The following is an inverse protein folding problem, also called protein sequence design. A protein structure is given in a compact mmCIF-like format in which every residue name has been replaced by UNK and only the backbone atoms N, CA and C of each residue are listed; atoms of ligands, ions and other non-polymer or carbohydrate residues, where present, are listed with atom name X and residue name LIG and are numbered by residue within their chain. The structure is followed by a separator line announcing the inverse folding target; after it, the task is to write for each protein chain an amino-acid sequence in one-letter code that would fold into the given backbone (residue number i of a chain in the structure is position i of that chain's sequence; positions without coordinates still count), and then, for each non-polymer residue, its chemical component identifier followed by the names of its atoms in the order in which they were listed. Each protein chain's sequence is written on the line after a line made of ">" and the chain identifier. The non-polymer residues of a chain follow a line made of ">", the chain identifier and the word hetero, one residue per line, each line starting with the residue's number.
data_IF_709215139133
#
_entry.id   IF_709215139133
#
_cell.length_a   1.000
_cell.length_b   1.000
_cell.length_c   1.000
_cell.angle_alpha   90.00
_cell.angle_beta   90.00
_cell.angle_gamma   90.00
#
_symmetry.space_group_name_H-M   'P 1'
#
loop_
_entity.id
_entity.type
_entity.pdbx_description
1 polymer ?
#
# COMPACT_ATOMS: atom_id res chain seq x y z
N UNK A 1 -24.54 -34.25 -18.41
CA UNK A 1 -23.77 -35.14 -19.57
C UNK A 1 -23.99 -33.89 -20.84
N UNK A 2 -23.71 -34.84 -22.15
CA UNK A 2 -23.45 -34.02 -23.27
C UNK A 2 -25.00 -32.72 -23.81
N UNK A 3 -25.91 -33.35 -23.31
CA UNK A 3 -27.67 -32.69 -23.49
C UNK A 3 -27.44 -31.77 -22.14
N UNK A 4 -27.27 -31.59 -21.31
CA UNK A 4 -27.25 -30.46 -20.18
C UNK A 4 -26.35 -29.42 -20.71
N UNK A 5 -25.06 -29.66 -21.54
CA UNK A 5 -24.33 -29.26 -21.51
C UNK A 5 -24.17 -28.11 -22.93
N UNK A 6 -24.92 -28.32 -24.02
CA UNK A 6 -25.69 -28.19 -25.00
C UNK A 6 -26.75 -27.22 -24.19
N UNK A 7 -27.70 -27.59 -23.59
CA UNK A 7 -28.26 -26.49 -23.12
C UNK A 7 -28.13 -25.62 -22.22
N UNK A 8 -26.73 -25.49 -21.60
CA UNK A 8 -26.21 -24.00 -21.29
C UNK A 8 -25.32 -23.44 -22.04
N UNK A 9 -25.16 -23.97 -22.86
CA UNK A 9 -25.13 -23.11 -24.30
C UNK A 9 -23.36 -23.16 -24.89
N UNK A 10 -23.53 -24.50 -25.07
CA UNK A 10 -21.77 -25.31 -25.86
C UNK A 10 -22.76 -25.54 -26.75
N UNK A 11 -21.56 -25.59 -28.18
CA UNK A 11 -21.75 -26.46 -29.26
C UNK A 11 -21.49 -28.17 -29.15
N UNK A 12 -22.33 -28.50 -29.45
CA UNK A 12 -22.31 -29.97 -29.61
C UNK A 12 -21.21 -30.87 -29.33
N UNK A 13 -19.87 -30.41 -30.66
CA UNK A 13 -18.77 -30.73 -30.69
C UNK A 13 -17.94 -30.43 -29.35
N UNK A 14 -18.04 -28.75 -28.83
CA UNK A 14 -17.69 -28.37 -27.63
C UNK A 14 -17.80 -29.07 -26.19
N UNK A 15 -19.30 -29.37 -26.50
CA UNK A 15 -19.76 -29.87 -25.29
C UNK A 15 -19.49 -31.66 -25.42
N UNK A 16 -18.93 -32.45 -26.55
CA UNK A 16 -18.69 -33.40 -26.48
C UNK A 16 -17.15 -33.62 -26.23
N UNK A 17 -16.56 -32.69 -26.71
CA UNK A 17 -15.11 -32.78 -26.04
C UNK A 17 -14.80 -32.18 -24.50
N UNK A 18 -16.22 -31.43 -23.97
CA UNK A 18 -15.66 -30.92 -22.36
C UNK A 18 -16.44 -32.24 -21.66
N UNK A 19 -17.36 -33.29 -22.18
CA UNK A 19 -17.81 -34.22 -21.36
C UNK A 19 -16.55 -35.22 -21.59
N UNK A 20 -15.61 -35.53 -21.99
CA UNK A 20 -14.18 -36.44 -21.74
C UNK A 20 -13.55 -35.91 -21.01
N UNK A 21 -13.37 -34.60 -21.14
CA UNK A 21 -12.28 -33.75 -19.95
C UNK A 21 -12.85 -33.88 -18.59
N UNK A 22 -14.36 -33.68 -18.88
CA UNK A 22 -14.75 -34.00 -16.90
C UNK A 22 -15.02 -35.38 -16.83
N UNK A 23 -15.07 -36.44 -17.85
CA UNK A 23 -14.83 -37.69 -17.23
C UNK A 23 -13.50 -38.16 -16.93
N UNK A 24 -12.73 -37.75 -17.90
CA UNK A 24 -11.10 -37.89 -17.08
C UNK A 24 -10.72 -37.38 -15.60
N UNK A 25 -11.20 -35.90 -15.58
CA UNK A 25 -10.97 -35.96 -14.61
C UNK A 25 -11.58 -36.65 -13.18
N UNK A 26 -12.84 -36.97 -13.10
CA UNK A 26 -13.85 -37.57 -12.32
C UNK A 26 -13.15 -39.09 -12.04
N UNK A 27 -12.63 -39.69 -13.06
CA UNK A 27 -11.61 -41.04 -12.82
C UNK A 27 -10.48 -40.28 -12.12
N UNK A 28 -9.56 -39.74 -12.44
CA UNK A 28 -8.57 -39.41 -11.76
C UNK A 28 -8.76 -38.70 -9.98
N UNK A 29 -9.92 -38.67 -9.64
CA UNK A 29 -10.23 -37.95 -8.36
C UNK A 29 -11.29 -38.90 -7.98
N UNK A 30 -11.38 -40.48 -8.31
CA UNK A 30 -12.54 -41.16 -7.74
C UNK A 30 -12.08 -41.26 -6.02
N UNK A 31 -13.54 -41.47 -5.45
CA UNK A 31 -12.91 -41.55 -3.73
C UNK A 31 -12.79 -40.49 -3.63
N UNK A 32 -12.16 -39.13 -4.38
CA UNK A 32 -11.29 -37.59 -3.35
C UNK A 32 -12.72 -37.11 -2.37
N UNK A 33 -12.54 -36.23 -2.39
CA UNK A 33 -13.49 -34.91 -1.61
C UNK A 33 -13.97 -34.30 -2.71
N UNK A 34 -14.73 -33.40 -2.88
CA UNK A 34 -15.49 -32.76 -4.25
C UNK A 34 -14.61 -31.80 -4.61
N UNK A 35 -13.83 -31.28 -3.23
CA UNK A 35 -12.85 -30.02 -3.84
C UNK A 35 -11.44 -30.89 -4.72
N UNK A 36 -10.93 -31.78 -4.43
CA UNK A 36 -10.46 -32.36 -5.27
C UNK A 36 -10.59 -32.48 -7.20
N UNK A 37 -11.79 -32.86 -7.03
CA UNK A 37 -12.12 -32.88 -8.46
C UNK A 37 -12.19 -31.70 -9.15
N UNK A 38 -13.02 -30.50 -8.12
CA UNK A 38 -12.93 -29.16 -8.65
C UNK A 38 -11.64 -28.66 -8.96
N UNK A 39 -10.45 -28.74 -8.04
CA UNK A 39 -9.09 -28.51 -7.82
C UNK A 39 -8.76 -29.34 -9.72
N UNK A 40 -8.92 -30.28 -9.49
CA UNK A 40 -8.37 -30.95 -11.29
C UNK A 40 -8.74 -30.15 -12.11
N UNK A 41 -9.96 -30.07 -12.10
CA UNK A 41 -10.87 -29.09 -13.28
C UNK A 41 -10.38 -27.86 -13.45
N UNK A 42 -10.18 -26.96 -12.76
CA UNK A 42 -9.58 -25.68 -12.25
C UNK A 42 -8.12 -25.95 -12.85
N UNK A 43 -7.41 -26.68 -12.23
CA UNK A 43 -6.19 -26.75 -12.76
C UNK A 43 -5.32 -27.29 -14.09
N UNK A 44 -6.86 -28.05 -14.37
CA UNK A 44 -6.89 -28.22 -16.40
C UNK A 44 -7.21 -27.82 -17.48
N UNK A 45 -7.86 -26.08 -16.31
CA UNK A 45 -8.61 -25.28 -16.89
C UNK A 45 -9.84 -25.45 -18.36
N UNK A 46 -10.06 -26.76 -17.75
CA UNK A 46 -11.41 -27.59 -18.56
C UNK A 46 -12.25 -26.43 -18.77
N UNK A 47 -12.98 -25.17 -17.46
CA UNK A 47 -13.49 -24.28 -17.76
C UNK A 47 -12.35 -22.85 -18.67
N UNK A 48 -13.25 -22.44 -19.64
CA UNK A 48 -12.39 -21.21 -20.20
C UNK A 48 -13.58 -20.11 -19.87
N UNK A 49 -12.68 -18.70 -19.47
CA UNK A 49 -13.46 -17.31 -19.69
C UNK A 49 -14.47 -17.49 -20.86
N UNK A 50 -14.02 -18.00 -22.20
CA UNK A 50 -15.41 -18.11 -23.17
C UNK A 50 -16.45 -18.77 -23.02
N UNK A 51 -16.61 -19.62 -22.16
CA UNK A 51 -17.73 -20.48 -21.85
C UNK A 51 -18.83 -19.84 -21.61
N UNK A 52 -20.20 -19.84 -21.70
CA UNK A 52 -21.11 -19.47 -21.32
C UNK A 52 -21.36 -19.85 -19.75
N UNK A 53 -21.52 -18.70 -18.75
CA UNK A 53 -21.87 -18.82 -17.14
C UNK A 53 -22.51 -19.65 -16.88
N UNK A 54 -23.79 -20.06 -17.13
CA UNK A 54 -24.44 -21.33 -17.34
C UNK A 54 -23.87 -22.62 -17.38
N UNK A 55 -22.75 -23.06 -18.40
CA UNK A 55 -21.95 -24.00 -17.81
C UNK A 55 -21.15 -24.37 -16.32
N UNK A 56 -20.65 -23.09 -16.30
CA UNK A 56 -19.85 -22.98 -15.23
C UNK A 56 -20.61 -22.72 -14.12
N UNK A 57 -22.04 -22.74 -13.80
CA UNK A 57 -22.59 -22.91 -12.71
C UNK A 57 -23.00 -24.40 -12.84
N UNK A 58 -23.59 -24.92 -13.66
CA UNK A 58 -23.42 -26.60 -13.74
C UNK A 58 -22.74 -27.81 -13.60
N UNK A 59 -21.08 -26.81 -13.72
CA UNK A 59 -20.50 -27.90 -13.19
C UNK A 59 -19.94 -27.97 -12.00
N UNK A 60 -19.96 -26.66 -11.41
CA UNK A 60 -19.25 -26.01 -10.55
C UNK A 60 -21.21 -26.77 -8.99
N UNK A 61 -21.99 -26.86 -9.61
CA UNK A 61 -23.12 -26.90 -8.67
C UNK A 61 -23.15 -28.60 -8.64
N UNK A 62 -22.83 -29.10 -9.53
CA UNK A 62 -22.81 -30.67 -10.41
C UNK A 62 -21.57 -31.56 -9.27
N UNK A 63 -20.97 -30.34 -9.64
CA UNK A 63 -19.44 -31.08 -8.22
C UNK A 63 -19.53 -30.95 -7.15
N UNK A 64 -20.30 -30.45 -6.23
CA UNK A 64 -20.78 -29.72 -5.11
C UNK A 64 -22.04 -30.47 -4.63
N UNK A 65 -22.60 -31.11 -5.23
CA UNK A 65 -23.93 -30.94 -5.35
C UNK A 65 -24.37 -32.26 -3.97
N UNK A 66 -23.54 -32.74 -3.07
CA UNK A 66 -23.66 -33.32 -1.94
C UNK A 66 -22.82 -33.00 -1.06
N UNK A 67 -22.12 -31.66 -1.32
CA UNK A 67 -21.18 -30.67 -0.32
C UNK A 67 -21.63 -30.24 0.57
N UNK A 68 -21.48 -30.54 2.37
CA UNK A 68 -21.83 -30.07 3.54
C UNK A 68 -21.19 -29.05 3.96
N UNK A 69 -21.51 -28.01 3.34
CA UNK A 69 -21.12 -26.32 3.93
C UNK A 69 -21.03 -26.45 5.34
N UNK A 70 -22.12 -27.15 6.01
CA UNK A 70 -22.80 -26.27 7.26
C UNK A 70 -21.05 -27.13 8.29
N UNK A 71 -20.73 -28.29 7.72
CA UNK A 71 -19.44 -29.20 8.14
C UNK A 71 -18.03 -28.33 7.61
N UNK A 72 -18.12 -28.10 6.59
CA UNK A 72 -16.49 -27.84 5.24
C UNK A 72 -16.50 -26.48 4.95
N UNK A 73 -17.41 -25.51 5.85
CA UNK A 73 -17.49 -24.06 5.23
C UNK A 73 -18.03 -23.97 3.68
N UNK A 74 -18.06 -23.16 3.06
CA UNK A 74 -18.49 -22.63 1.51
C UNK A 74 -17.78 -23.22 0.56
N UNK A 75 -18.65 -24.00 -0.47
CA UNK A 75 -17.19 -24.78 -1.52
C UNK A 75 -16.42 -23.69 -2.12
N UNK A 76 -15.41 -24.08 -2.09
CA UNK A 76 -14.55 -23.26 -3.45
C UNK A 76 -14.27 -22.80 -4.42
N UNK A 77 -14.29 -21.90 -5.32
CA UNK A 77 -14.37 -21.01 -6.74
C UNK A 77 -13.60 -21.83 -7.25
N UNK A 78 -11.76 -21.77 -6.36
CA UNK A 78 -10.98 -21.26 -6.77
C UNK A 78 -10.07 -22.01 -6.14
N UNK A 79 -8.77 -22.68 -6.78
CA UNK A 79 -7.28 -23.00 -5.79
C UNK A 79 -6.19 -22.29 -6.70
N UNK A 80 -5.40 -21.77 -5.50
CA UNK A 80 -4.17 -21.25 -6.11
C UNK A 80 -3.18 -22.44 -6.75
N UNK A 81 -3.00 -22.46 -8.05
CA UNK A 81 -1.89 -23.71 -8.59
C UNK A 81 -0.66 -23.67 -7.37
N UNK A 82 -0.36 -24.86 -7.54
CA UNK A 82 1.07 -24.36 -6.55
C UNK A 82 1.82 -24.14 -7.08
N UNK A 83 2.09 -24.48 -8.24
CA UNK A 83 3.14 -23.20 -9.34
C UNK A 83 3.36 -22.11 -8.78
N UNK A 84 1.84 -21.25 -8.96
CA UNK A 84 2.00 -19.90 -8.88
C UNK A 84 2.13 -19.55 -7.38
N UNK A 85 1.64 -20.22 -6.07
CA UNK A 85 2.11 -20.22 -5.08
C UNK A 85 3.38 -20.10 -4.94
N UNK A 86 4.18 -21.07 -5.37
CA UNK A 86 5.62 -20.64 -4.98
C UNK A 86 6.40 -19.49 -5.97
N UNK A 87 5.58 -19.14 -6.53
CA UNK A 87 6.12 -17.39 -7.19
C UNK A 87 5.20 -16.21 -6.43
N UNK A 88 4.66 -16.16 -5.26
CA UNK A 88 4.42 -15.28 -4.45
C UNK A 88 5.10 -15.07 -3.57
N UNK A 89 5.15 -13.08 -3.19
CA UNK A 89 6.18 -12.79 -2.57
C UNK A 89 6.81 -14.10 -1.08
N UNK A 90 5.24 -14.37 -0.62
CA UNK A 90 5.81 -15.33 0.77
C UNK A 90 5.57 -17.03 0.24
N UNK A 91 5.31 -16.97 -0.87
CA UNK A 91 5.57 -18.24 -1.60
C UNK A 91 7.19 -18.30 -1.66
N UNK A 92 8.25 -17.41 -2.16
CA UNK A 92 9.16 -17.70 -2.05
C UNK A 92 9.71 -17.40 -1.28
N UNK A 93 9.07 -16.62 0.57
CA UNK A 93 10.06 -16.62 1.72
C UNK A 93 9.83 -18.25 2.04
N UNK A 94 8.59 -19.01 2.04
CA UNK A 94 8.36 -19.97 2.72
C UNK A 94 9.04 -21.02 2.03
N UNK A 95 9.71 -21.21 0.34
CA UNK A 95 10.37 -22.12 -0.34
C UNK A 95 11.85 -22.04 0.14
N UNK A 96 12.00 -20.77 0.17
CA UNK A 96 13.74 -20.38 0.50
C UNK A 96 13.36 -20.69 2.34
N UNK A 97 12.65 -20.49 3.29
CA UNK A 97 12.97 -20.74 4.86
C UNK A 97 12.01 -21.74 5.01
N UNK A 98 10.57 -22.43 4.67
CA UNK A 98 10.43 -23.21 5.31
C UNK A 98 11.03 -24.61 5.39
N UNK A 99 11.58 -25.42 5.18
CA UNK A 99 12.18 -26.48 5.53
C UNK A 99 13.38 -26.42 6.69
N UNK A 100 13.85 -25.15 6.67
CA UNK A 100 14.72 -24.84 8.09
C UNK A 100 13.59 -24.20 9.31
N UNK A 101 12.87 -23.83 8.91
CA UNK A 101 11.82 -23.31 10.00
C UNK A 101 10.75 -24.48 10.63
N UNK A 102 10.73 -24.83 9.87
CA UNK A 102 9.10 -25.88 9.84
C UNK A 102 10.32 -27.55 9.81
N UNK A 103 11.05 -27.63 9.49
CA UNK A 103 11.56 -29.02 9.27
C UNK A 103 11.10 -30.16 8.66
N UNK A 104 10.95 -31.79 8.23
CA UNK A 104 10.44 -32.46 7.56
C UNK A 104 8.37 -31.89 7.51
N UNK A 105 8.09 -31.12 8.64
CA UNK A 105 6.81 -30.87 8.18
C UNK A 105 6.57 -29.66 7.38
N UNK A 106 7.51 -29.13 6.52
CA UNK A 106 7.32 -28.52 5.56
C UNK A 106 7.39 -29.28 3.77
N UNK A 107 6.29 -28.93 3.20
CA UNK A 107 5.79 -29.26 2.20
C UNK A 107 6.03 -28.57 0.96
N UNK A 108 5.02 -27.66 0.87
CA UNK A 108 4.74 -26.64 0.06
C UNK A 108 3.87 -25.24 0.83
N UNK A 109 4.25 -24.11 -0.36
CA UNK A 109 3.09 -23.14 0.35
C UNK A 109 1.93 -22.92 1.15
N UNK A 110 1.26 -24.09 0.12
CA UNK A 110 0.16 -24.27 0.15
C UNK A 110 -0.50 -25.38 1.47
N UNK A 111 -0.42 -26.23 1.50
CA UNK A 111 0.11 -27.32 2.45
C UNK A 111 0.35 -26.69 3.72
N UNK A 112 1.74 -26.25 3.64
CA UNK A 112 2.25 -25.75 5.25
C UNK A 112 2.10 -24.09 5.28
N UNK A 113 1.08 -24.14 5.11
CA UNK A 113 0.87 -22.04 4.94
C UNK A 113 0.50 -21.98 6.31
N UNK A 114 -0.55 -22.61 7.48
CA UNK A 114 -1.38 -22.98 8.61
C UNK A 114 -0.23 -23.21 9.67
N UNK A 115 0.93 -24.06 9.57
CA UNK A 115 1.91 -24.51 10.19
C UNK A 115 2.69 -23.03 10.35
N UNK A 116 3.18 -22.32 9.08
CA UNK A 116 3.80 -21.56 8.78
C UNK A 116 3.12 -20.27 9.55
N UNK A 117 2.36 -19.70 9.36
CA UNK A 117 1.58 -18.67 9.91
C UNK A 117 1.46 -18.94 11.43
N UNK A 118 1.54 -20.10 12.17
CA UNK A 118 1.29 -20.67 13.44
C UNK A 118 2.88 -20.50 14.15
N UNK A 119 4.04 -20.66 13.34
CA UNK A 119 5.31 -20.55 13.78
C UNK A 119 5.51 -18.63 13.84
N UNK A 120 4.81 -18.28 12.43
CA UNK A 120 5.00 -16.62 12.52
C UNK A 120 4.88 -15.89 13.72
N UNK A 121 3.63 -16.35 14.64
CA UNK A 121 3.12 -15.92 15.92
C UNK A 121 4.04 -15.97 17.16
N UNK A 122 4.39 -17.74 17.09
CA UNK A 122 5.26 -17.95 18.26
C UNK A 122 6.54 -17.87 18.25
N UNK A 123 7.14 -17.65 16.81
CA UNK A 123 8.50 -17.26 16.78
C UNK A 123 8.73 -15.99 16.14
N UNK A 124 8.35 -14.47 16.59
CA UNK A 124 8.52 -12.96 15.55
C UNK A 124 9.98 -13.15 16.17
N UNK A 125 10.80 -13.31 16.88
CA UNK A 125 12.25 -12.95 16.45
C UNK A 125 12.85 -13.70 15.39
N UNK A 126 12.00 -14.57 14.84
CA UNK A 126 12.95 -15.40 13.87
C UNK A 126 12.37 -14.79 12.86
N UNK A 127 11.03 -14.67 12.70
CA UNK A 127 9.89 -14.60 11.77
C UNK A 127 10.55 -13.14 10.96
N UNK A 128 10.37 -12.02 12.35
CA UNK A 128 10.44 -10.68 11.91
C UNK A 128 11.97 -10.29 10.98
N UNK A 129 12.69 -11.18 11.64
CA UNK A 129 14.48 -10.61 11.50
C UNK A 129 14.70 -11.27 9.48
N UNK A 130 13.52 -12.03 9.30
CA UNK A 130 13.23 -12.70 7.74
C UNK A 130 12.62 -11.43 7.13
N UNK A 131 11.95 -11.07 7.68
CA UNK A 131 11.02 -10.49 6.65
C UNK A 131 11.72 -8.72 6.70
N UNK A 132 12.12 -8.11 7.64
CA UNK A 132 12.71 -7.10 7.76
C UNK A 132 13.89 -7.30 6.48
N UNK A 133 14.36 -8.29 6.56
CA UNK A 133 15.93 -8.11 5.73
C UNK A 133 15.24 -8.21 3.80
N UNK A 134 14.02 -9.03 4.20
CA UNK A 134 13.32 -9.18 2.63
C UNK A 134 12.91 -7.72 2.31
N UNK A 135 12.44 -7.17 3.22
CA UNK A 135 12.12 -5.60 2.65
C UNK A 135 13.44 -4.69 2.78
N UNK A 136 14.47 -5.02 3.16
CA UNK A 136 15.44 -4.44 2.81
C UNK A 136 15.32 -2.99 3.69
N UNK A 137 15.25 -3.07 5.11
CA UNK A 137 14.91 -2.30 6.17
C UNK A 137 15.69 -1.58 6.46
N UNK A 138 16.78 -0.64 6.16
CA UNK A 138 17.69 -0.03 6.45
C UNK A 138 17.47 0.60 8.35
N UNK A 139 18.53 0.09 8.96
CA UNK A 139 18.81 0.74 10.40
C UNK A 139 20.19 1.76 10.35
N UNK A 140 19.87 2.82 10.97
CA UNK A 140 21.22 3.32 10.95
C UNK A 140 21.87 3.12 12.56
N UNK A 141 21.11 2.52 13.52
CA UNK A 141 21.04 1.77 14.49
C UNK A 141 20.22 0.20 14.78
N UNK A 142 20.68 -0.50 14.82
CA UNK A 142 20.09 -1.95 14.63
C UNK A 142 19.26 -2.03 16.10
N UNK A 143 18.01 -2.81 16.08
CA UNK A 143 17.50 -3.08 17.28
C UNK A 143 17.97 -3.97 18.29
N UNK A 144 17.69 -3.79 19.40
CA UNK A 144 18.52 -4.41 20.51
C UNK A 144 17.80 -6.23 20.42
N UNK A 145 16.61 -6.24 19.86
CA UNK A 145 15.89 -7.56 19.70
C UNK A 145 14.97 -7.49 18.62
N UNK A 146 13.64 -7.76 18.16
CA UNK A 146 12.70 -7.74 17.33
C UNK A 146 11.27 -7.53 18.58
N UNK A 147 11.46 -8.16 19.88
CA UNK A 147 10.40 -7.87 20.45
C UNK A 147 10.68 -7.84 21.75
N UNK A 148 10.86 -7.06 22.79
CA UNK A 148 10.69 -7.10 24.04
C UNK A 148 9.47 -7.03 24.86
N UNK A 149 9.43 -7.96 25.39
CA UNK A 149 8.03 -8.39 26.40
C UNK A 149 8.43 -8.01 27.99
N UNK A 150 9.58 -7.71 28.12
CA UNK A 150 9.88 -7.32 29.92
C UNK A 150 8.98 -6.20 30.34
N UNK A 151 8.68 -5.85 29.95
CA UNK A 151 7.58 -4.39 30.59
C UNK A 151 6.24 -4.99 30.40
N UNK A 152 5.36 -5.65 31.88
CA UNK A 152 4.18 -6.22 31.51
C UNK A 152 3.33 -4.69 31.18
N UNK A 153 3.69 -3.70 31.58
CA UNK A 153 2.40 -2.45 31.54
C UNK A 153 2.18 -2.28 29.81
N UNK A 154 3.19 -2.53 28.81
CA UNK A 154 3.01 -2.69 27.62
C UNK A 154 2.27 -3.43 27.06
N UNK A 155 1.58 -3.33 26.95
CA UNK A 155 0.02 -4.21 26.11
C UNK A 155 0.95 -4.83 24.69
N UNK A 156 1.27 -5.82 24.35
CA UNK A 156 1.90 -6.26 23.21
C UNK A 156 3.86 -5.83 23.02
N UNK A 157 4.35 -5.36 24.51
CA UNK A 157 5.91 -5.51 23.88
C UNK A 157 6.21 -4.03 23.34
N UNK A 158 7.26 -4.25 23.11
CA UNK A 158 8.40 -2.80 22.77
C UNK A 158 9.14 -3.88 21.65
N UNK A 159 8.37 -2.98 20.23
CA UNK A 159 8.96 -3.36 18.99
C UNK A 159 10.04 -3.07 18.38
N UNK A 160 11.51 -3.14 17.57
CA UNK A 160 12.36 -2.56 17.49
C UNK A 160 13.49 -2.31 18.73
N UNK A 161 13.35 -2.07 20.00
CA UNK A 161 13.76 -1.62 20.87
C UNK A 161 15.67 -1.05 20.70
N UNK A 162 15.49 0.51 20.76
CA UNK A 162 16.88 1.36 20.42
C UNK A 162 17.10 1.15 19.06
N UNK A 163 16.22 0.58 17.90
CA UNK A 163 16.37 0.86 16.50
C UNK A 163 16.36 2.58 16.42
N UNK A 164 16.97 2.94 15.69
CA UNK A 164 17.03 4.26 14.67
C UNK A 164 16.96 4.33 13.19
N UNK A 165 16.06 4.87 12.57
CA UNK A 165 16.27 4.47 10.73
C UNK A 165 15.50 6.18 10.37
N UNK A 166 14.99 5.92 8.76
CA UNK A 166 14.02 7.10 8.64
C UNK A 166 13.44 5.89 7.09
N UNK A 167 11.95 6.06 7.57
CA UNK A 167 11.48 4.74 6.56
C UNK A 167 11.38 5.40 5.12
N UNK A 168 11.25 6.76 5.09
CA UNK A 168 11.48 7.38 3.88
C UNK A 168 12.30 7.19 3.17
N UNK A 169 13.52 7.07 3.92
CA UNK A 169 14.95 6.76 3.12
C UNK A 169 15.14 5.51 2.56
N UNK A 170 14.09 4.41 3.50
CA UNK A 170 13.72 3.13 2.66
C UNK A 170 13.21 3.35 1.12
N UNK A 171 12.32 3.89 1.37
CA UNK A 171 11.51 4.42 0.52
C UNK A 171 12.10 4.68 -1.11
N UNK A 172 12.92 5.52 -1.01
CA UNK A 172 13.81 6.14 -2.06
C UNK A 172 15.51 5.51 -1.83
N UNK A 173 15.84 4.99 -1.52
CA UNK A 173 17.21 4.44 -1.93
C UNK A 173 16.99 3.33 -2.53
N UNK A 174 17.98 3.11 -3.77
CA UNK A 174 18.38 2.37 -4.47
C UNK A 174 19.15 1.20 -3.93
N UNK A 175 18.42 -0.06 -3.83
CA UNK A 175 18.84 -1.65 -3.44
C UNK A 175 19.18 -2.44 -4.53
N UNK A 176 20.40 -3.56 -4.48
CA UNK A 176 20.62 -4.74 -4.97
C UNK A 176 19.10 -5.86 -4.77
N UNK A 177 18.33 -5.90 -4.07
CA UNK A 177 17.66 -6.52 -3.20
C UNK A 177 16.70 -5.66 -3.06
N UNK A 178 14.98 -5.82 -2.74
CA UNK A 178 14.42 -6.67 -4.08
C UNK A 178 15.06 -6.06 -5.50
N UNK A 179 16.00 -5.75 -6.01
CA UNK A 179 16.43 -4.95 -7.04
C UNK A 179 15.85 -3.54 -7.66
N UNK A 180 15.74 -2.44 -6.12
CA UNK A 180 15.34 -1.26 -6.73
C UNK A 180 16.10 -0.41 -7.27
N UNK A 181 16.13 0.01 -8.97
CA UNK A 181 17.25 0.51 -8.85
C UNK A 181 17.04 2.29 -9.61
N UNK A 182 17.71 2.90 -9.81
CA UNK A 182 17.80 4.43 -9.40
C UNK A 182 16.76 5.00 -11.45
N UNK A 183 17.53 4.01 -11.94
CA UNK A 183 16.33 4.29 -13.32
C UNK A 183 15.02 3.51 -13.37
N UNK A 184 14.36 2.57 -12.47
CA UNK A 184 13.53 1.26 -12.11
C UNK A 184 12.05 2.35 -12.12
N UNK A 185 11.43 2.32 -12.64
CA UNK A 185 9.72 3.10 -12.25
C UNK A 185 9.44 2.87 -10.69
N UNK A 186 9.08 4.20 -10.65
CA UNK A 186 8.96 4.40 -8.81
C UNK A 186 7.33 5.26 -8.65
N UNK A 187 6.94 5.88 -9.90
CA UNK A 187 5.49 6.60 -9.82
C UNK A 187 4.81 6.26 -11.07
N UNK A 188 3.96 6.01 -11.45
CA UNK A 188 3.26 5.75 -12.82
C UNK A 188 1.94 6.32 -12.44
N UNK A 189 1.16 7.24 -13.24
CA UNK A 189 0.48 8.12 -12.75
C UNK A 189 -0.33 8.93 -14.39
N UNK A 190 -1.61 9.29 -13.93
CA UNK A 190 -2.04 10.11 -15.40
C UNK A 190 -2.73 11.11 -14.23
N UNK A 191 -2.84 12.36 -15.44
CA UNK A 191 -3.53 13.36 -14.72
C UNK A 191 -5.18 13.67 -14.97
N UNK A 192 -5.64 13.94 -13.94
CA UNK A 192 -7.43 14.35 -14.35
C UNK A 192 -7.21 14.86 -15.56
N UNK A 193 -8.42 14.08 -16.80
CA UNK A 193 -8.94 14.81 -18.04
C UNK A 193 -7.93 14.28 -19.14
N UNK A 194 -6.83 13.22 -19.09
CA UNK A 194 -6.27 12.49 -19.58
C UNK A 194 -6.27 11.61 -19.94
N UNK A 195 -7.07 10.80 -19.71
CA UNK A 195 -7.70 9.53 -19.53
C UNK A 195 -7.33 8.18 -20.93
N UNK A 196 -7.53 9.14 -22.05
CA UNK A 196 -7.09 8.51 -23.22
C UNK A 196 -5.21 8.97 -23.78
N UNK A 197 -4.39 9.66 -22.59
CA UNK A 197 -3.17 10.14 -22.87
C UNK A 197 -2.41 8.81 -22.35
N UNK A 198 -0.91 8.72 -22.73
CA UNK A 198 -0.18 7.59 -22.16
C UNK A 198 0.19 8.13 -20.90
N UNK A 199 0.14 7.17 -19.46
CA UNK A 199 0.46 7.21 -18.77
C UNK A 199 1.78 7.96 -18.18
N UNK A 200 2.04 8.88 -17.32
CA UNK A 200 3.25 9.77 -16.86
C UNK A 200 4.07 8.44 -16.26
N UNK A 201 5.12 8.69 -15.80
CA UNK A 201 6.02 7.86 -15.36
C UNK A 201 7.22 8.71 -14.85
N UNK A 202 7.69 8.38 -13.29
CA UNK A 202 8.97 8.99 -12.55
C UNK A 202 9.93 7.87 -12.43
N UNK A 203 11.33 7.66 -12.55
CA UNK A 203 11.98 6.84 -11.73
C UNK A 203 11.98 7.21 -10.04
N UNK A 204 13.10 6.14 -9.66
CA UNK A 204 13.30 6.11 -8.31
C UNK A 204 14.45 7.27 -7.96
N UNK A 205 15.00 7.43 -8.90
CA UNK A 205 16.26 8.94 -9.11
C UNK A 205 15.51 10.27 -8.71
N UNK A 206 14.68 9.99 -9.75
CA UNK A 206 13.92 11.60 -9.96
C UNK A 206 12.84 11.72 -8.88
N UNK A 207 12.34 10.61 -8.23
CA UNK A 207 11.62 11.00 -7.45
C UNK A 207 12.34 11.41 -5.83
N UNK A 208 13.31 10.77 -5.56
CA UNK A 208 14.51 11.06 -4.60
C UNK A 208 14.83 12.14 -4.94
N UNK A 209 15.59 12.91 -5.99
CA UNK A 209 16.42 14.16 -6.62
C UNK A 209 14.71 15.31 -5.97
N UNK A 210 13.43 15.37 -6.46
CA UNK A 210 12.18 15.96 -6.10
C UNK A 210 12.24 15.38 -4.78
N UNK A 211 12.28 14.91 -3.77
CA UNK A 211 11.64 14.72 -2.67
C UNK A 211 12.65 15.26 -1.77
N UNK A 212 14.06 15.09 -2.11
CA UNK A 212 15.45 15.82 -1.40
C UNK A 212 15.32 17.10 -1.89
N UNK A 213 14.29 18.01 -3.11
CA UNK A 213 14.46 18.64 -3.00
C UNK A 213 13.17 19.51 -1.99
N UNK A 214 11.85 19.30 -1.77
CA UNK A 214 10.88 19.61 -1.27
C UNK A 214 11.53 19.39 0.30
N UNK A 215 12.60 18.53 1.11
CA UNK A 215 13.02 18.12 2.34
C UNK A 215 13.74 19.31 2.72
N UNK A 216 14.55 20.30 1.55
CA UNK A 216 15.57 21.16 1.98
C UNK A 216 14.65 22.21 2.12
N UNK A 217 13.51 22.24 1.60
CA UNK A 217 13.28 23.91 1.18
C UNK A 217 12.18 23.65 3.00
N UNK A 218 11.67 22.34 2.99
CA UNK A 218 11.36 22.70 4.61
C UNK A 218 11.90 22.45 5.22
N UNK A 219 13.27 22.43 5.52
CA UNK A 219 13.82 22.43 6.92
C UNK A 219 14.38 23.74 6.96
N UNK A 220 14.66 24.84 5.77
CA UNK A 220 14.81 26.33 5.95
C UNK A 220 13.89 26.98 6.20
N UNK A 221 12.52 26.19 6.70
CA UNK A 221 11.55 27.18 6.85
C UNK A 221 10.63 27.02 8.10
N UNK A 222 10.81 25.23 8.81
CA UNK A 222 10.40 24.49 10.01
C UNK A 222 11.36 24.06 10.56
N UNK A 223 10.97 23.32 11.92
CA UNK A 223 11.37 23.38 12.83
C UNK A 223 11.40 21.61 12.98
N UNK A 224 12.51 20.68 12.85
CA UNK A 224 12.12 19.03 13.07
C UNK A 224 11.21 18.83 14.29
N UNK A 225 10.03 17.73 13.46
CA UNK A 225 8.93 17.05 15.06
C UNK A 225 7.46 18.07 14.40
N UNK A 226 7.73 19.63 13.22
CA UNK A 226 6.29 20.06 13.27
C UNK A 226 5.43 18.97 12.84
N UNK A 227 4.11 19.45 13.09
CA UNK A 227 3.35 18.61 12.26
C UNK A 227 2.78 19.68 11.03
N UNK A 228 3.13 18.89 10.14
CA UNK A 228 2.61 19.80 8.31
C UNK A 228 1.41 18.60 7.50
N UNK A 229 -0.01 19.63 7.16
CA UNK A 229 -0.89 19.16 6.67
C UNK A 229 -0.47 19.08 5.52
N UNK A 230 -1.14 18.12 4.69
CA UNK A 230 -1.80 18.19 3.51
C UNK A 230 -2.77 18.41 3.42
N UNK A 231 -3.66 18.93 2.28
CA UNK A 231 -4.79 19.07 2.03
C UNK A 231 -5.02 19.42 0.51
N UNK A 232 -4.57 17.93 -0.37
CA UNK A 232 -4.60 18.09 -2.02
C UNK A 232 -5.40 17.11 -2.30
N UNK A 233 -5.48 16.82 -3.74
CA UNK A 233 -5.81 15.78 -4.39
C UNK A 233 -4.20 14.89 -4.26
N UNK A 234 -4.93 13.44 -4.90
CA UNK A 234 -3.51 12.52 -4.65
C UNK A 234 -2.99 12.28 -6.08
N UNK A 235 -2.27 12.96 -6.32
CA UNK A 235 -1.16 13.90 -6.92
C UNK A 235 0.35 13.35 -7.23
N UNK A 236 1.33 13.35 -8.22
CA UNK A 236 2.49 12.64 -7.23
C UNK A 236 3.26 13.45 -6.63
N UNK A 237 3.17 14.83 -6.67
CA UNK A 237 3.62 16.00 -5.89
C UNK A 237 3.17 16.00 -4.51
N UNK A 238 1.63 15.24 -4.36
CA UNK A 238 1.68 15.23 -2.71
C UNK A 238 2.33 13.85 -2.49
N UNK A 239 2.61 13.08 -3.24
CA UNK A 239 3.61 11.94 -3.17
C UNK A 239 5.02 12.05 -2.31
N UNK A 240 5.54 13.46 -3.45
CA UNK A 240 6.26 14.11 -3.22
C UNK A 240 6.05 14.87 -1.90
N UNK A 241 5.93 15.22 -1.41
CA UNK A 241 5.59 16.12 0.09
C UNK A 241 5.08 15.45 0.94
N UNK A 242 4.27 14.10 1.08
CA UNK A 242 4.48 13.21 2.00
C UNK A 242 5.80 12.59 2.34
N UNK A 243 6.22 11.75 1.19
CA UNK A 243 7.62 11.22 1.52
C UNK A 243 9.11 12.42 1.92
N UNK A 244 8.53 13.92 1.83
CA UNK A 244 10.00 14.38 1.95
C UNK A 244 9.37 15.27 3.81
N UNK A 245 8.16 15.52 3.99
CA UNK A 245 7.79 15.73 5.61
C UNK A 245 8.67 14.38 6.54
N UNK A 246 8.48 13.29 5.73
CA UNK A 246 8.73 11.97 6.82
C UNK A 246 10.57 11.74 6.53
N UNK A 247 10.91 12.29 5.51
CA UNK A 247 12.39 12.06 5.10
C UNK A 247 13.34 13.50 6.22
N UNK A 248 12.60 14.28 5.87
CA UNK A 248 13.06 15.84 7.05
C UNK A 248 12.84 15.25 8.78
N UNK A 249 12.21 14.32 9.10
CA UNK A 249 11.77 14.37 10.28
C UNK A 249 10.42 15.47 10.81
N UNK A 250 9.66 15.52 10.25
CA UNK A 250 8.50 16.06 10.19
C UNK A 250 7.21 15.41 10.17
N UNK A 251 6.20 15.55 10.77
CA UNK A 251 5.03 14.52 11.16
C UNK A 251 3.46 15.38 10.42
N UNK A 252 3.28 14.19 9.23
CA UNK A 252 2.63 14.49 8.38
C UNK A 252 1.46 13.80 9.04
N UNK A 253 0.53 15.26 8.71
CA UNK A 253 -0.97 15.58 9.10
C UNK A 253 -1.94 15.53 7.77
N UNK A 254 -2.25 14.34 7.20
CA UNK A 254 -3.10 13.65 5.99
C UNK A 254 -4.75 14.36 6.38
N UNK A 255 -5.18 15.28 5.81
CA UNK A 255 -6.18 15.48 5.24
C UNK A 255 -7.08 15.13 3.94
N UNK A 256 -8.56 15.11 3.96
CA UNK A 256 -8.70 14.76 2.94
C UNK A 256 -9.57 15.94 2.39
N UNK A 257 -9.06 16.27 0.95
CA UNK A 257 -9.92 16.83 0.11
C UNK A 257 -10.98 17.56 -0.24
N UNK A 258 -11.80 16.55 0.01
CA UNK A 258 -12.81 16.88 0.01
C UNK A 258 -13.93 17.75 1.44
N UNK A 259 -13.03 17.65 2.05
CA UNK A 259 -13.31 18.06 3.94
C UNK A 259 -13.84 19.74 3.38
N UNK A 260 -15.11 20.21 4.44
CA UNK A 260 -15.60 21.34 4.84
C UNK A 260 -14.26 22.59 5.73
N UNK A 261 -14.19 23.87 5.36
CA UNK A 261 -13.29 24.44 6.26
C UNK A 261 -13.23 24.00 8.01
N UNK A 262 -14.33 23.70 8.20
CA UNK A 262 -14.65 23.36 9.78
C UNK A 262 -13.76 22.09 9.89
N UNK A 263 -14.22 21.11 8.86
CA UNK A 263 -13.47 19.97 9.27
C UNK A 263 -11.90 19.89 9.18
N UNK A 264 -11.48 20.45 7.99
CA UNK A 264 -10.08 21.25 8.11
C UNK A 264 -9.36 21.87 9.28
N UNK A 265 -10.22 22.90 9.59
CA UNK A 265 -9.22 23.76 10.80
C UNK A 265 -9.70 22.89 12.35
N UNK A 266 -10.69 21.70 12.61
CA UNK A 266 -10.78 20.96 13.40
C UNK A 266 -9.10 20.17 13.60
N UNK A 267 -8.99 19.60 12.02
CA UNK A 267 -7.55 18.32 12.05
C UNK A 267 -6.26 19.73 12.06
N UNK A 268 -6.18 20.57 11.79
CA UNK A 268 -5.43 21.34 11.60
C UNK A 268 -5.20 22.28 13.47
N UNK A 269 -6.08 22.34 14.03
CA UNK A 269 -6.11 22.85 16.16
C UNK A 269 -5.52 21.46 16.57
N UNK A 270 -6.32 20.11 16.47
CA UNK A 270 -5.84 18.85 17.33
C UNK A 270 -4.82 18.41 16.79
N UNK A 271 -3.95 18.84 15.46
CA UNK A 271 -2.95 18.02 15.22
C UNK A 271 -1.85 19.23 15.53
N UNK A 272 -2.32 20.82 16.34
CA UNK A 272 -1.13 21.58 16.06
C UNK A 272 -0.44 21.60 14.84
N UNK A 273 -1.10 21.54 13.76
CA UNK A 273 -0.20 21.64 12.27
C UNK A 273 0.49 23.24 12.11
N UNK A 274 1.62 23.13 12.00
CA UNK A 274 2.22 24.83 11.39
C UNK A 274 1.73 24.97 10.42
N UNK A 275 1.96 24.35 9.45
CA UNK A 275 1.70 24.76 8.35
C UNK A 275 0.88 23.86 7.29
N UNK A 276 0.23 24.31 6.07
CA UNK A 276 -0.73 23.08 5.07
C UNK A 276 0.21 23.25 4.07
N UNK A 277 0.33 22.44 2.95
CA UNK A 277 0.19 22.14 1.69
C UNK A 277 -1.18 21.73 1.09
N UNK A 278 -1.68 22.43 0.42
CA UNK A 278 -2.73 22.52 -0.60
C UNK A 278 -2.60 23.41 -2.05
N UNK A 279 -3.83 22.95 -2.36
CA UNK A 279 -4.34 23.53 -3.98
C UNK A 279 -4.69 24.76 -4.20
N UNK A 280 -4.81 26.13 -5.59
CA UNK A 280 -5.19 26.57 -5.38
C UNK A 280 -6.83 26.27 -5.83
N UNK A 281 -6.90 24.96 -6.88
CA UNK A 281 -8.23 24.26 -6.98
C UNK A 281 -8.23 22.78 -7.46
N UNK A 282 -9.23 22.02 -6.94
CA UNK A 282 -9.02 20.71 -7.52
C UNK A 282 -9.89 20.37 -8.68
N UNK A 283 -9.15 19.85 -9.63
CA UNK A 283 -9.92 19.60 -10.88
C UNK A 283 -10.41 18.02 -10.87
N UNK A 284 -11.89 18.36 -11.12
CA UNK A 284 -12.39 16.95 -11.28
C UNK A 284 -13.80 16.94 -11.86
N UNK A 285 -13.31 15.78 -13.25
CA UNK A 285 -14.91 15.93 -14.28
C UNK A 285 -14.64 17.09 -14.83
N UNK A 286 -13.94 17.61 -15.27
CA UNK A 286 -13.94 19.34 -15.95
C UNK A 286 -14.06 20.13 -15.29
N UNK A 287 -14.65 19.62 -14.13
CA UNK A 287 -14.78 21.63 -13.02
C UNK A 287 -13.68 21.79 -12.03
N UNK A 288 -13.75 23.07 -11.72
CA UNK A 288 -12.49 23.62 -10.83
C UNK A 288 -13.69 23.80 -9.23
N UNK A 289 -12.89 23.22 -8.44
CA UNK A 289 -13.48 23.25 -7.27
C UNK A 289 -12.11 24.17 -6.18
N UNK A 290 -12.98 25.52 -5.84
CA UNK A 290 -11.88 26.12 -4.98
C UNK A 290 -11.08 25.78 -3.79
N UNK A 291 -10.40 25.35 -3.59
CA UNK A 291 -9.55 24.49 -2.63
C UNK A 291 -8.94 25.51 -1.30
N UNK A 292 -7.80 26.30 -1.92
CA UNK A 292 -7.44 27.22 -1.04
C UNK A 292 -8.40 28.32 -0.39
N UNK A 293 -9.43 28.54 -0.84
CA UNK A 293 -10.64 29.37 -0.51
C UNK A 293 -11.15 28.35 0.45
N UNK A 294 -11.20 27.45 0.79
CA UNK A 294 -11.61 26.64 2.09
C UNK A 294 -10.34 26.21 2.92
N UNK A 295 -9.20 26.30 2.67
CA UNK A 295 -8.28 26.25 3.26
C UNK A 295 -8.31 27.64 3.97
N UNK A 296 -8.08 28.92 3.59
CA UNK A 296 -8.09 30.07 4.40
C UNK A 296 -9.39 30.58 4.97
N UNK A 297 -10.36 29.82 4.97
CA UNK A 297 -11.72 29.50 6.23
C UNK A 297 -11.17 28.70 6.88
N UNK A 298 -10.42 27.92 7.14
CA UNK A 298 -10.46 27.07 8.20
C UNK A 298 -8.97 27.59 8.83
N UNK A 299 -8.66 29.16 8.40
CA UNK A 299 -7.67 30.24 9.23
C UNK A 299 -6.11 28.86 9.47
N UNK A 300 -5.26 28.44 8.89
CA UNK A 300 -4.18 28.01 9.28
C UNK A 300 -2.73 28.90 9.81
N UNK A 301 -2.27 28.94 10.02
CA UNK A 301 -0.91 29.22 10.34
C UNK A 301 -0.49 30.01 8.92
N UNK A 302 -0.07 28.68 8.39
CA UNK A 302 0.72 29.11 6.51
C UNK A 302 0.35 28.12 5.68
N UNK A 303 -0.34 28.46 4.88
CA UNK A 303 -0.41 27.63 3.65
C UNK A 303 0.58 27.82 2.28
N UNK A 304 1.35 26.70 1.91
CA UNK A 304 2.29 25.98 0.74
C UNK A 304 0.98 25.63 -0.37
N UNK A 305 0.92 27.06 -1.69
CA UNK A 305 -0.03 27.00 -2.16
C UNK A 305 0.56 26.04 -3.90
N UNK A 306 -0.04 25.33 -4.07
CA UNK A 306 0.24 24.39 -5.58
C UNK A 306 -0.35 24.88 -6.66
N UNK A 307 -0.24 25.56 -8.07
CA UNK A 307 -1.43 25.00 -8.84
C UNK A 307 -1.63 23.59 -9.04
N UNK A 308 -3.33 23.96 -9.03
CA UNK A 308 -4.40 22.52 -9.52
C UNK A 308 -4.06 22.01 -11.16
N UNK A 309 -3.66 23.37 -11.91
CA UNK A 309 -3.36 23.25 -13.69
C UNK A 309 -2.12 23.61 -13.57
N UNK A 310 -1.42 23.67 -14.65
CA UNK A 310 -0.74 24.89 -15.10
C UNK A 310 0.83 24.75 -14.13
N UNK A 311 1.75 25.98 -13.81
CA UNK A 311 2.75 26.19 -13.38
C UNK A 311 2.81 27.33 -12.02
N UNK A 312 1.68 28.03 -12.39
CA UNK A 312 1.70 28.45 -11.33
C UNK A 312 0.07 28.93 -10.94
N UNK A 313 0.28 29.91 -9.54
CA UNK A 313 -1.17 29.79 -8.91
C UNK A 313 -1.73 31.17 -9.12
N UNK A 314 -2.80 31.04 -9.38
CA UNK A 314 -3.45 31.81 -10.55
C UNK A 314 -4.74 32.81 -9.61
N UNK A 315 -4.05 32.63 -8.06
CA UNK A 315 -5.12 33.24 -6.95
C UNK A 315 -4.28 34.09 -6.10
N UNK A 316 -5.14 35.28 -5.64
CA UNK A 316 -4.16 36.11 -4.41
C UNK A 316 -3.88 35.08 -3.42
N UNK A 317 -2.73 35.00 -2.54
CA UNK A 317 -2.26 34.67 -1.28
C UNK A 317 -2.54 35.78 -0.62
N UNK A 318 -2.42 34.97 1.27
CA UNK A 318 -2.57 35.68 1.86
C UNK A 318 -1.04 36.16 2.27
N UNK A 319 -0.62 37.21 3.11
CA UNK A 319 0.20 37.76 3.60
C UNK A 319 1.76 36.59 3.65
N UNK A 320 1.22 35.84 4.86
CA UNK A 320 2.05 34.35 5.33
C UNK A 320 1.79 33.29 4.23
N UNK A 321 0.92 33.01 3.61
CA UNK A 321 1.39 32.26 2.70
C UNK A 321 2.52 32.41 1.57
N UNK A 322 2.79 30.78 0.83
CA UNK A 322 3.71 30.67 -0.31
C UNK A 322 3.26 30.08 -1.20
N UNK A 323 3.46 30.28 -2.78
CA UNK A 323 3.60 29.67 -3.64
C UNK A 323 4.63 28.31 -3.37
N UNK A 324 3.78 27.76 -4.44
CA UNK A 324 5.13 26.65 -4.22
C UNK A 324 6.29 27.00 -4.85
N UNK A 325 6.73 27.93 -5.91
CA UNK A 325 7.39 28.06 -6.45
C UNK A 325 8.43 29.04 -5.60
N UNK A 326 7.57 29.93 -5.09
CA UNK A 326 8.36 30.74 -3.92
C UNK A 326 9.44 29.82 -2.99
N UNK A 327 8.27 28.53 -2.20
CA UNK A 327 8.58 27.74 -1.46
C UNK A 327 9.82 27.46 -2.19
N UNK A 328 9.84 26.48 -3.29
CA UNK A 328 11.64 25.69 -3.70
C UNK A 328 12.07 26.43 -3.95
N UNK A 329 12.08 27.82 -4.69
CA UNK A 329 13.32 28.64 -4.70
C UNK A 329 13.93 29.18 -3.24
N UNK A 330 13.43 29.07 -1.78
CA UNK A 330 14.27 29.32 -0.81
C UNK A 330 15.17 28.22 -0.47
N UNK A 331 15.70 28.02 -1.50
CA UNK A 331 16.99 26.54 -1.40
C UNK A 331 17.51 26.46 -2.62
N UNK A 332 17.49 27.70 -3.75
CA UNK A 332 18.32 27.84 -5.14
C UNK A 332 19.52 28.24 -4.84
N UNK A 333 19.82 28.60 -3.26
CA UNK A 333 21.01 29.06 -3.24
C UNK A 333 22.48 28.16 -2.65
N UNK A 334 21.66 26.48 -2.58
CA UNK A 334 22.45 25.74 -2.37
C UNK A 334 23.04 25.01 -3.54
N UNK A 335 23.99 24.45 -3.31
CA UNK A 335 25.13 23.88 -3.94
C UNK A 335 24.09 22.70 -4.79
N UNK A 336 24.13 21.90 -3.94
CA UNK A 336 22.96 20.40 -4.22
C UNK A 336 21.79 20.67 -4.00
N UNK A 337 20.71 21.59 -3.69
CA UNK A 337 19.44 21.57 -3.63
C UNK A 337 18.32 20.05 -3.38
N UNK A 338 19.08 19.58 -4.58
CA UNK A 338 18.47 18.52 -4.35
C UNK A 338 18.96 17.07 -3.89
N UNK A 339 20.18 17.10 -3.01
CA UNK A 339 20.63 16.54 -2.08
C UNK A 339 19.93 16.53 -0.66
N UNK A 340 19.89 16.14 0.20
CA UNK A 340 19.41 16.08 1.34
C UNK A 340 19.67 14.36 2.11
N UNK A 341 20.38 15.30 3.33
CA UNK A 341 20.79 14.05 4.38
C UNK A 341 19.52 13.26 5.63
N UNK A 342 19.16 12.20 5.30
CA UNK A 342 17.67 11.86 5.71
C UNK A 342 17.89 12.15 7.51
N UNK A 343 16.71 12.91 7.84
CA UNK A 343 16.74 12.92 9.27
C UNK A 343 16.44 11.51 9.98
N UNK A 344 17.20 10.58 10.92
CA UNK A 344 17.44 9.85 11.22
C UNK A 344 16.55 10.04 12.47
N UNK A 345 15.44 8.88 12.85
CA UNK A 345 14.99 9.26 14.12
C UNK A 345 14.61 7.82 14.90
N UNK A 346 14.27 7.71 16.04
CA UNK A 346 14.09 6.58 17.05
C UNK A 346 12.59 5.77 16.40
N UNK A 347 12.66 4.53 16.27
CA UNK A 347 11.69 3.79 15.40
C UNK A 347 10.23 4.14 16.47
N UNK A 348 10.19 5.22 17.46
CA UNK A 348 8.73 5.31 18.04
C UNK A 348 8.76 6.46 18.01
N UNK A 349 9.24 7.68 16.79
CA UNK A 349 9.51 8.88 16.47
C UNK A 349 8.03 8.89 15.52
N UNK A 350 7.70 9.80 15.96
CA UNK A 350 5.74 10.42 15.29
C UNK A 350 6.67 10.07 13.75
N UNK A 351 5.92 9.52 12.97
CA UNK A 351 5.55 10.08 11.30
C UNK A 351 4.09 10.79 10.92
N UNK A 352 3.05 9.99 11.53
CA UNK A 352 1.37 10.20 10.68
C UNK A 352 1.11 11.46 11.91
N UNK A 353 -0.16 11.79 11.92
CA UNK A 353 -0.76 12.11 12.40
C UNK A 353 -2.41 11.67 11.56
N UNK A 354 -3.06 10.53 12.01
CA UNK A 354 -3.47 9.97 11.16
C UNK A 354 -5.82 10.50 11.81
N UNK A 355 -6.67 10.56 11.50
CA UNK A 355 -7.75 11.21 11.64
C UNK A 355 -8.78 9.58 11.88
N UNK A 356 -9.75 9.07 12.69
CA UNK A 356 -10.78 8.74 12.65
C UNK A 356 -11.93 9.44 12.69
N UNK A 357 -13.30 9.56 12.27
CA UNK A 357 -14.36 9.85 12.72
C UNK A 357 -14.67 9.23 13.99
N UNK A 358 -14.71 9.94 15.56
CA UNK A 358 -15.35 9.60 16.77
C UNK A 358 -17.27 9.59 15.85
N UNK A 359 -17.99 9.21 16.75
CA UNK A 359 -19.25 8.91 17.12
C UNK A 359 -19.86 9.87 17.67
N UNK A 360 -18.73 10.83 18.46
CA UNK A 360 -18.83 12.09 19.41
C UNK A 360 -18.06 13.02 19.89
N UNK A 361 -17.56 14.11 19.59
CA UNK A 361 -16.91 14.92 19.77
C UNK A 361 -15.91 15.17 18.19
N UNK A 362 -14.24 15.89 18.67
CA UNK A 362 -13.20 16.24 18.07
C UNK A 362 -13.10 14.94 17.46
N UNK A 363 -12.58 14.60 16.15
CA UNK A 363 -12.02 13.37 15.52
C UNK A 363 -10.73 13.02 16.54
N UNK A 364 -10.53 12.08 16.68
CA UNK A 364 -9.08 11.51 17.24
C UNK A 364 -8.13 11.02 16.11
N UNK A 365 -7.09 11.75 16.71
CA UNK A 365 -5.91 11.56 16.18
C UNK A 365 -5.39 10.42 16.99
N UNK A 366 -4.56 9.29 15.90
CA UNK A 366 -3.58 8.52 15.84
C UNK A 366 -2.56 8.68 15.25
N UNK A 367 -1.37 8.24 16.54
CA UNK A 367 -0.40 8.67 16.06
C UNK A 367 0.40 7.58 15.60
N UNK A 368 1.20 8.12 14.09
CA UNK A 368 1.68 6.63 13.78
C UNK A 368 3.43 6.89 14.03
N UNK A 369 4.06 5.66 13.85
CA UNK A 369 5.68 6.32 13.79
C UNK A 369 6.12 5.54 12.72
N UNK A 370 7.58 5.54 13.01
CA UNK A 370 8.75 4.94 12.26
C UNK A 370 8.47 2.90 11.91
N UNK A 371 7.70 3.07 13.01
CA UNK A 371 7.37 1.12 12.97
C UNK A 371 5.90 0.47 12.17
N UNK A 372 5.10 1.61 12.54
CA UNK A 372 3.72 1.61 11.51
C UNK A 372 3.46 2.71 10.35
N UNK A 373 4.31 3.11 9.57
CA UNK A 373 4.29 4.75 9.15
C UNK A 373 3.52 4.67 7.74
#
# INVERSE_FOLDING_TARGET
>A
GVEELVKAGLAVEDAKGFEKGLRDAIARTVGSDPKELWRELTARRLLRPSHPHAVHQLVYYAVYANYDASTNGPPLYWFPSLYQSKYTNLGRLMETHGSKLLGASYKDPVTSFSLFQKFSAEHPEVYWSIVLKELSILFHEVPKCILDTSDTSKHGGTWLPGSVLNISECCLLSTSYPRKQDDGLAVVWRDEGCDDSQVNHMTLKELREQVMLVANAMDAIFSKGDAIAIDMPMTVTAVIIYLAIVLAGFVVVSIADSFSANEIATRLRVSKAKAIFTQDFIVRGGRKFPLYSRVVEAAPNKAIVLPGTGKDVDIQLRKQDLSWNNFLSSVNHLPGPNYFSPVQQPIDSMTNILFSSGTTGDPKAIPWTQLSP
#
